data_IF_886113493834
#
_entry.id   IF_886113493834
#
_cell.length_a   1.000
_cell.length_b   1.000
_cell.length_c   1.000
_cell.angle_alpha   90.00
_cell.angle_beta   90.00
_cell.angle_gamma   90.00
#
_symmetry.space_group_name_H-M   'P 1'
#
loop_
_entity.id
_entity.type
_entity.pdbx_description
1 polymer ?
#
# COMPACT_ATOMS: atom_id res chain seq x y z
N UNK A 1 38.59 -1.05 -35.71
CA UNK A 1 36.82 -1.97 -36.21
C UNK A 1 35.86 -1.27 -34.97
N UNK A 2 35.64 -0.34 -34.89
CA UNK A 2 33.99 0.58 -33.67
C UNK A 2 33.29 0.31 -34.15
N UNK A 3 32.15 -0.30 -34.30
CA UNK A 3 30.65 0.14 -34.74
C UNK A 3 29.69 -0.98 -33.73
N UNK A 4 29.22 -0.64 -33.17
CA UNK A 4 27.41 -0.54 -32.55
C UNK A 4 27.08 -2.06 -31.91
N UNK A 5 26.27 -2.25 -31.01
CA UNK A 5 25.15 -1.59 -30.58
C UNK A 5 25.20 -1.71 -28.52
N UNK A 6 25.22 -1.03 -28.08
CA UNK A 6 25.05 -1.31 -26.71
C UNK A 6 23.53 -1.59 -26.54
N UNK A 7 23.16 -2.84 -25.71
CA UNK A 7 22.33 -3.51 -25.23
C UNK A 7 21.69 -2.87 -23.90
N UNK A 8 21.65 -1.42 -24.18
CA UNK A 8 21.12 -0.48 -22.92
C UNK A 8 19.31 -0.02 -23.05
N UNK A 9 18.50 -0.65 -22.89
CA UNK A 9 17.11 0.02 -22.62
C UNK A 9 15.73 -1.16 -23.04
N UNK A 10 16.05 -2.37 -23.32
CA UNK A 10 14.99 -2.93 -23.42
C UNK A 10 15.62 -3.86 -22.83
N UNK A 11 15.83 -4.37 -21.76
CA UNK A 11 15.88 -5.68 -21.13
C UNK A 11 14.60 -5.84 -20.70
N UNK A 12 14.12 -7.02 -21.07
CA UNK A 12 12.81 -7.78 -20.36
C UNK A 12 12.94 -7.15 -18.72
N UNK A 13 11.82 -6.20 -18.09
CA UNK A 13 12.19 -6.45 -16.69
C UNK A 13 12.32 -7.22 -15.84
N UNK A 14 13.34 -7.78 -15.36
CA UNK A 14 14.00 -8.69 -14.26
C UNK A 14 12.98 -8.46 -13.40
N UNK A 15 11.96 -9.58 -13.06
CA UNK A 15 11.59 -9.63 -11.51
C UNK A 15 11.86 -8.78 -10.51
N UNK A 16 12.99 -8.61 -10.40
CA UNK A 16 13.83 -8.28 -9.12
C UNK A 16 14.05 -6.72 -9.47
N UNK A 17 14.15 -6.27 -10.83
CA UNK A 17 14.10 -4.87 -11.19
C UNK A 17 12.62 -4.09 -10.72
N UNK A 18 11.58 -5.24 -11.28
CA UNK A 18 10.03 -4.97 -10.59
C UNK A 18 9.89 -4.44 -9.30
N UNK A 19 10.33 -5.89 -8.34
CA UNK A 19 10.17 -6.04 -7.02
C UNK A 19 11.56 -4.69 -6.47
N UNK A 20 12.19 -4.18 -7.04
CA UNK A 20 12.86 -3.38 -6.24
C UNK A 20 12.07 -1.99 -6.58
N UNK A 21 11.95 -1.52 -7.52
CA UNK A 21 10.85 -0.60 -7.93
C UNK A 21 9.62 -0.06 -7.05
N UNK A 22 8.98 -1.57 -6.70
CA UNK A 22 7.55 -1.48 -6.41
C UNK A 22 7.85 -1.33 -4.75
N UNK A 23 8.95 -2.05 -4.02
CA UNK A 23 9.11 -1.55 -2.93
C UNK A 23 9.24 0.20 -2.42
N UNK A 24 9.95 0.86 -3.22
CA UNK A 24 10.46 2.16 -3.08
C UNK A 24 9.33 2.63 -3.30
N UNK A 25 8.67 2.38 -4.47
CA UNK A 25 6.86 3.82 -5.09
C UNK A 25 6.19 3.98 -3.31
N UNK A 26 5.76 3.14 -2.38
CA UNK A 26 5.32 3.44 -1.02
C UNK A 26 6.27 4.73 -0.05
N UNK A 27 7.22 4.21 -0.04
CA UNK A 27 8.05 5.13 0.96
C UNK A 27 7.84 6.34 1.07
N UNK A 28 8.26 7.06 0.46
CA UNK A 28 7.91 8.61 0.69
C UNK A 28 6.49 8.99 1.18
N UNK A 29 5.35 7.83 0.95
CA UNK A 29 3.86 8.39 1.44
C UNK A 29 4.62 7.66 3.20
N UNK A 30 5.12 6.37 3.24
CA UNK A 30 5.04 5.77 4.51
C UNK A 30 5.74 6.34 5.78
N UNK A 31 7.07 7.50 4.77
CA UNK A 31 7.97 8.38 5.58
C UNK A 31 7.35 9.39 5.85
N UNK A 32 6.19 10.38 5.29
CA UNK A 32 5.49 11.06 5.43
C UNK A 32 4.74 10.87 6.64
N UNK A 33 3.97 10.07 6.69
CA UNK A 33 2.85 9.48 7.68
C UNK A 33 3.69 9.02 8.94
N UNK A 34 4.88 8.48 9.27
CA UNK A 34 5.44 7.86 9.86
C UNK A 34 6.41 9.67 11.12
N UNK A 35 6.45 10.17 9.89
CA UNK A 35 8.20 11.54 10.57
C UNK A 35 6.77 12.66 10.76
N UNK A 36 5.83 13.12 9.79
CA UNK A 36 5.25 14.13 9.49
C UNK A 36 3.85 13.99 10.02
N UNK A 37 3.13 13.36 10.60
CA UNK A 37 1.79 12.49 10.61
C UNK A 37 0.86 13.87 9.99
N UNK A 38 1.06 14.92 10.59
CA UNK A 38 0.25 16.15 10.98
C UNK A 38 0.23 17.61 9.95
N UNK A 39 1.32 16.86 9.01
CA UNK A 39 1.59 17.86 7.85
C UNK A 39 0.70 17.72 6.81
N UNK A 40 0.87 18.69 5.99
CA UNK A 40 -0.30 19.16 5.04
C UNK A 40 0.11 18.18 3.79
N UNK A 41 1.17 17.24 4.08
CA UNK A 41 1.31 16.28 2.87
C UNK A 41 1.04 14.92 3.51
N UNK A 42 0.94 14.84 4.32
CA UNK A 42 0.16 13.75 4.81
C UNK A 42 -1.16 13.64 4.54
N UNK A 43 -1.57 14.73 5.02
CA UNK A 43 -2.93 14.93 4.38
C UNK A 43 -3.45 14.94 2.88
N UNK A 44 -3.00 15.60 2.29
CA UNK A 44 -2.80 15.62 0.84
C UNK A 44 -2.50 14.13 0.45
N UNK A 45 -1.37 12.93 0.98
CA UNK A 45 -1.27 11.47 0.49
C UNK A 45 -2.66 11.09 1.16
N UNK A 46 -3.28 11.09 2.03
CA UNK A 46 -4.35 10.65 2.77
C UNK A 46 -5.30 10.99 1.67
N UNK A 47 -5.70 11.62 0.97
CA UNK A 47 -6.94 12.05 0.29
C UNK A 47 -6.76 11.72 -0.96
N UNK A 48 -5.41 11.45 -1.51
CA UNK A 48 -5.13 10.94 -2.98
C UNK A 48 -5.41 9.35 -3.14
N UNK A 49 -5.77 9.49 -4.53
CA UNK A 49 -5.99 7.75 -4.64
C UNK A 49 -4.90 7.41 -5.65
N UNK A 50 -4.77 7.95 -6.09
CA UNK A 50 -3.74 7.38 -7.53
C UNK A 50 -2.28 6.68 -6.94
N UNK A 51 -2.03 6.61 -6.01
CA UNK A 51 -0.69 5.61 -5.55
C UNK A 51 -1.32 4.24 -5.08
N UNK A 52 -2.51 4.09 -4.68
CA UNK A 52 -3.32 2.56 -4.79
C UNK A 52 -3.89 2.21 -6.24
N UNK A 53 -4.30 3.06 -7.03
CA UNK A 53 -4.91 2.75 -8.31
C UNK A 53 -3.82 2.24 -9.09
N UNK A 54 -2.52 2.85 -8.98
CA UNK A 54 -1.86 2.76 -9.37
C UNK A 54 -0.80 1.21 -8.91
N UNK A 55 -0.58 0.68 -7.61
CA UNK A 55 -0.26 -0.38 -7.51
C UNK A 55 -0.96 -1.21 -7.77
N UNK A 56 -2.83 -1.17 -7.78
CA UNK A 56 -3.84 -1.84 -8.35
C UNK A 56 -3.28 -2.68 -9.72
N UNK A 57 -3.06 -1.32 -10.37
CA UNK A 57 -2.57 -1.78 -11.75
C UNK A 57 -1.63 -2.45 -12.28
N UNK A 58 -0.67 -2.44 -12.02
CA UNK A 58 0.95 -3.13 -11.53
C UNK A 58 0.30 -4.62 -11.15
N UNK A 59 -0.35 -4.48 -9.86
CA UNK A 59 -0.93 -6.00 -9.32
C UNK A 59 -1.81 -6.88 -10.59
N UNK A 60 -2.62 -5.87 -11.03
CA UNK A 60 -4.05 -6.41 -12.12
C UNK A 60 -2.65 -7.11 -13.48
N UNK A 61 -2.24 -6.26 -14.18
CA UNK A 61 -1.02 -6.99 -14.63
C UNK A 61 -0.18 -8.03 -14.91
N UNK A 62 0.96 -7.70 -13.45
CA UNK A 62 1.61 -8.84 -12.97
C UNK A 62 0.47 -10.49 -12.86
N UNK A 63 -0.29 -10.02 -11.96
CA UNK A 63 -1.15 -11.51 -12.03
C UNK A 63 -2.01 -11.78 -13.34
N UNK A 64 -1.98 -11.06 -14.77
CA UNK A 64 -2.23 -11.44 -15.77
C UNK A 64 -1.68 -12.43 -16.54
N UNK A 65 -0.77 -11.76 -16.57
CA UNK A 65 0.80 -12.41 -17.00
C UNK A 65 1.17 -13.70 -15.93
N UNK A 66 0.88 -13.80 -14.94
CA UNK A 66 0.92 -15.11 -14.37
C UNK A 66 -0.11 -16.22 -14.97
N UNK A 67 -0.97 -15.78 -14.92
CA UNK A 67 -2.38 -16.65 -15.74
C UNK A 67 -2.19 -17.14 -16.47
N UNK A 68 -1.41 -16.45 -17.75
CA UNK A 68 -1.29 -16.27 -19.04
C UNK A 68 0.48 -17.01 -19.37
N UNK A 69 0.87 -16.91 -18.24
CA UNK A 69 2.35 -17.83 -18.61
C UNK A 69 2.35 -19.18 -18.00
N UNK A 70 3.13 -19.88 -18.29
CA UNK A 70 3.59 -21.43 -18.30
C UNK A 70 3.44 -22.11 -16.66
N UNK A 71 2.35 -21.17 -16.01
CA UNK A 71 2.40 -21.71 -14.38
C UNK A 71 1.21 -22.61 -14.61
N UNK A 72 1.55 -23.93 -14.36
CA UNK A 72 0.64 -25.27 -14.57
C UNK A 72 0.15 -25.20 -13.00
N UNK A 73 -1.57 -24.83 -12.87
CA UNK A 73 -2.29 -25.72 -12.35
C UNK A 73 -2.06 -24.16 -11.19
N UNK A 74 -1.87 -23.28 -11.54
CA UNK A 74 -2.35 -22.08 -10.99
C UNK A 74 -3.64 -21.97 -10.21
N UNK A 75 -4.04 -21.64 -8.91
CA UNK A 75 -5.82 -21.34 -9.14
C UNK A 75 -6.25 -20.82 -7.42
N UNK A 76 -6.99 -20.42 -6.97
CA UNK A 76 -7.75 -19.42 -6.11
C UNK A 76 -8.77 -20.75 -5.37
N UNK A 77 -9.13 -21.75 -6.10
CA UNK A 77 -10.29 -23.10 -5.37
C UNK A 77 -9.28 -23.65 -4.54
N UNK A 78 -8.02 -23.78 -4.41
CA UNK A 78 -7.25 -24.62 -2.73
C UNK A 78 -6.31 -24.35 -3.22
N UNK A 79 -5.77 -24.55 -1.67
CA UNK A 79 -4.31 -24.30 -1.15
C UNK A 79 -2.79 -24.79 -2.23
N UNK A 80 -3.34 -25.81 -3.08
CA UNK A 80 -2.42 -26.44 -3.41
C UNK A 80 -2.36 -25.51 -5.01
N UNK A 81 -3.52 -25.39 -5.36
CA UNK A 81 -3.46 -24.19 -6.03
C UNK A 81 -2.93 -22.70 -6.09
N UNK A 82 -3.13 -22.05 -4.53
CA UNK A 82 -2.55 -20.40 -4.49
C UNK A 82 -0.91 -20.92 -4.41
N UNK A 83 -0.49 -22.13 -3.63
CA UNK A 83 1.34 -22.49 -3.70
C UNK A 83 1.87 -22.57 -5.23
N UNK A 84 0.82 -23.12 -6.34
CA UNK A 84 1.42 -23.32 -7.59
C UNK A 84 1.80 -21.46 -8.58
N UNK A 85 0.84 -21.09 -7.87
CA UNK A 85 0.94 -19.42 -7.86
C UNK A 85 2.27 -19.04 -7.60
N UNK A 86 2.83 -19.13 -6.40
CA UNK A 86 3.71 -18.80 -5.61
C UNK A 86 5.10 -19.31 -6.20
N UNK A 87 4.79 -20.29 -7.19
CA UNK A 87 5.82 -21.48 -7.40
C UNK A 87 6.95 -20.83 -8.70
N UNK A 88 6.41 -19.48 -9.41
CA UNK A 88 6.94 -18.49 -10.24
C UNK A 88 7.04 -17.27 -9.96
N UNK A 89 8.22 -16.62 -9.99
CA UNK A 89 8.62 -15.17 -9.78
C UNK A 89 7.59 -14.57 -10.21
N UNK A 90 6.99 -14.02 -11.07
CA UNK A 90 5.94 -13.03 -11.54
C UNK A 90 4.81 -13.48 -10.33
N UNK A 91 4.57 -14.85 -10.15
CA UNK A 91 3.12 -14.78 -9.60
C UNK A 91 3.69 -14.69 -7.68
N UNK A 92 4.99 -14.54 -7.46
CA UNK A 92 5.33 -14.07 -6.28
C UNK A 92 5.24 -12.59 -6.28
N UNK A 93 5.74 -11.87 -7.35
CA UNK A 93 5.90 -10.76 -7.68
C UNK A 93 4.48 -10.13 -7.38
N UNK A 94 3.21 -10.78 -7.87
CA UNK A 94 2.21 -10.10 -8.25
C UNK A 94 1.50 -10.55 -6.49
N UNK A 95 1.92 -11.51 -5.30
CA UNK A 95 1.39 -11.57 -4.13
C UNK A 95 1.77 -10.66 -3.36
N UNK A 96 3.04 -9.89 -3.51
CA UNK A 96 3.98 -9.01 -2.95
C UNK A 96 3.18 -7.92 -3.56
N UNK A 97 2.97 -7.21 -4.70
CA UNK A 97 2.62 -6.06 -4.88
C UNK A 97 0.98 -6.59 -4.57
N UNK A 98 0.31 -6.71 -4.08
CA UNK A 98 -0.48 -7.10 -3.87
C UNK A 98 -0.69 -7.06 -2.39
N UNK A 99 -0.43 -7.40 -1.36
CA UNK A 99 0.59 -7.14 0.32
C UNK A 99 0.33 -5.12 0.15
N UNK A 100 1.43 -4.85 -0.68
CA UNK A 100 1.98 -3.47 -0.65
C UNK A 100 0.88 -2.52 -0.95
N UNK A 101 0.11 -3.05 -2.02
CA UNK A 101 -1.13 -2.20 -2.21
C UNK A 101 -2.12 -2.32 -1.20
N UNK A 102 -2.46 -3.39 -0.60
CA UNK A 102 -3.34 -3.44 0.54
C UNK A 102 -3.23 -2.89 1.86
N UNK A 103 -1.51 -2.88 2.37
CA UNK A 103 -1.60 -2.68 3.67
C UNK A 103 -0.84 -0.64 3.41
N UNK A 104 -0.65 -0.09 2.11
CA UNK A 104 -0.89 0.80 2.01
C UNK A 104 -2.23 1.42 1.91
N UNK A 105 -3.30 0.71 1.27
CA UNK A 105 -4.71 0.99 1.41
C UNK A 105 -5.06 0.99 3.38
N UNK A 106 -4.95 0.06 3.97
CA UNK A 106 -5.22 0.01 5.29
C UNK A 106 -4.55 1.54 6.12
N UNK A 107 -3.50 2.18 5.69
CA UNK A 107 -2.72 3.04 6.33
C UNK A 107 -3.36 3.90 5.69
N UNK A 108 -3.90 4.26 4.73
CA UNK A 108 -4.45 5.40 4.42
C UNK A 108 -5.61 5.32 4.95
N UNK A 109 -6.26 4.86 4.81
CA UNK A 109 -7.79 4.91 5.75
C UNK A 109 -7.69 5.01 7.15
N UNK A 110 -6.54 4.56 7.65
CA UNK A 110 -6.23 4.49 9.43
C UNK A 110 -5.83 6.13 9.29
N UNK A 111 -5.19 6.61 8.75
CA UNK A 111 -4.73 8.21 8.43
C UNK A 111 -6.00 9.33 8.12
N UNK A 112 -6.96 8.77 7.53
CA UNK A 112 -8.16 9.63 7.20
C UNK A 112 -9.01 9.33 8.40
N UNK A 113 -9.21 8.39 8.94
CA UNK A 113 -9.82 7.48 10.26
C UNK A 113 -9.53 8.74 11.86
N UNK A 114 -8.41 8.89 11.67
CA UNK A 114 -7.90 9.24 13.01
C UNK A 114 -6.79 10.60 12.68
N UNK A 115 -7.34 11.91 11.88
CA UNK A 115 -6.09 12.49 11.51
C UNK A 115 -5.47 12.98 12.75
N UNK A 116 -5.81 13.44 13.92
CA UNK A 116 -5.70 14.12 15.02
C UNK A 116 -5.06 13.25 15.98
N UNK A 117 -4.83 11.81 15.67
CA UNK A 117 -4.10 10.89 16.56
C UNK A 117 -2.55 11.36 16.49
N UNK A 118 -2.00 12.05 15.21
CA UNK A 118 -0.65 12.66 14.89
C UNK A 118 0.31 11.21 14.93
N UNK A 119 1.40 11.38 16.13
CA UNK A 119 2.59 10.21 16.04
C UNK A 119 2.23 8.82 17.09
N UNK A 120 0.95 9.06 17.40
CA UNK A 120 0.25 7.94 17.98
C UNK A 120 -0.25 7.17 17.21
N UNK A 121 -0.29 7.04 16.34
CA UNK A 121 -0.37 5.98 14.91
C UNK A 121 0.82 5.57 14.40
N UNK A 122 2.14 5.78 14.66
CA UNK A 122 3.25 5.54 14.87
C UNK A 122 3.62 3.97 14.43
N UNK A 123 3.18 3.09 15.79
CA UNK A 123 3.46 1.91 16.05
C UNK A 123 2.49 1.21 15.23
N UNK A 124 1.37 1.38 14.93
CA UNK A 124 -0.05 1.04 14.23
C UNK A 124 0.72 1.11 12.91
N UNK A 125 1.16 2.41 12.64
CA UNK A 125 1.52 2.15 10.91
C UNK A 125 2.59 0.97 10.88
N UNK A 126 3.47 1.45 11.53
CA UNK A 126 4.45 0.55 11.18
C UNK A 126 4.67 -1.36 11.36
N UNK A 127 3.41 -1.46 12.54
CA UNK A 127 2.90 -2.64 11.87
C UNK A 127 2.24 -3.05 10.56
N UNK A 128 1.08 -2.15 10.60
CA UNK A 128 0.69 -1.99 8.88
C UNK A 128 1.59 -2.43 7.66
N UNK A 129 2.59 -1.65 7.88
CA UNK A 129 3.77 -1.75 7.19
C UNK A 129 4.35 -3.25 7.16
N UNK A 130 4.71 -3.56 8.63
CA UNK A 130 5.15 -5.23 8.08
C UNK A 130 4.67 -6.31 8.13
N UNK A 131 3.07 -6.14 8.91
CA UNK A 131 2.01 -7.13 9.29
C UNK A 131 0.73 -6.20 9.01
N UNK A 132 0.16 -6.09 7.87
CA UNK A 132 -1.01 -5.43 7.58
C UNK A 132 -2.13 -5.84 8.20
N UNK A 133 -2.66 -6.85 8.43
CA UNK A 133 -3.64 -7.33 8.80
C UNK A 133 -3.35 -6.80 10.47
N UNK A 134 -2.38 -7.15 11.12
CA UNK A 134 -2.16 -6.83 12.49
C UNK A 134 -2.57 -5.25 12.76
N UNK A 135 -1.75 -4.33 11.87
CA UNK A 135 -1.61 -2.72 12.33
C UNK A 135 -3.64 -2.40 11.82
N UNK A 136 -4.41 -3.44 10.83
CA UNK A 136 -5.46 -3.02 11.17
C UNK A 136 -5.96 -3.40 12.28
N UNK A 137 -5.77 -4.84 12.80
CA UNK A 137 -6.53 -4.98 14.33
C UNK A 137 -6.40 -4.45 15.59
N UNK A 138 -4.85 -3.92 15.78
CA UNK A 138 -4.38 -2.65 16.20
C UNK A 138 -5.43 -1.39 16.53
N UNK A 139 -5.49 -1.30 15.00
CA UNK A 139 -6.14 0.24 14.71
C UNK A 139 -7.74 0.26 15.56
N UNK A 140 -8.83 -0.92 14.87
CA UNK A 140 -9.72 -1.37 15.07
C UNK A 140 -10.02 -1.12 16.76
N UNK A 141 -8.79 -2.11 17.22
CA UNK A 141 -9.38 -2.01 18.57
C UNK A 141 -8.96 -0.66 19.36
N UNK A 142 -7.70 -0.12 18.76
CA UNK A 142 -7.24 1.29 19.29
C UNK A 142 -8.65 2.39 19.58
N UNK A 143 -9.45 1.87 18.17
CA UNK A 143 -10.11 3.49 17.35
C UNK A 143 -10.90 4.46 18.44
N UNK A 144 -11.37 3.44 19.02
CA UNK A 144 -12.31 4.45 20.65
C UNK A 144 -11.26 5.69 21.52
N UNK A 145 -10.29 5.56 21.15
CA UNK A 145 -9.08 6.31 21.99
C UNK A 145 -8.44 7.41 21.27
N UNK A 146 -8.38 6.86 19.96
CA UNK A 146 -7.44 7.70 18.17
C UNK A 146 -8.14 8.31 18.12
N UNK A 147 -9.35 8.14 17.96
CA UNK A 147 -10.55 9.16 16.94
C UNK A 147 -11.63 10.05 18.55
N UNK A 148 -11.47 11.00 18.36
CA UNK A 148 -12.59 11.88 19.22
C UNK A 148 -13.80 11.47 18.67
N UNK A 149 -14.58 11.03 19.48
CA UNK A 149 -15.89 10.86 19.44
C UNK A 149 -16.91 12.24 19.71
N UNK A 150 -16.45 13.20 20.57
CA UNK A 150 -17.07 14.16 21.02
C UNK A 150 -16.51 15.28 20.10
N UNK A 151 -17.67 15.90 19.55
CA UNK A 151 -17.26 17.01 18.74
C UNK A 151 -16.30 18.26 19.44
N UNK A 152 -16.78 18.49 20.82
CA UNK A 152 -16.17 19.19 21.72
C UNK A 152 -14.72 19.78 21.80
N UNK A 153 -14.05 18.25 21.67
CA UNK A 153 -12.58 17.70 21.91
C UNK A 153 -12.41 17.97 20.50
N UNK A 154 -12.64 17.84 19.43
CA UNK A 154 -11.87 18.13 18.05
C UNK A 154 -11.34 19.50 17.88
N UNK A 155 -10.57 19.44 16.81
CA UNK A 155 -9.82 20.75 17.09
C UNK A 155 -10.76 21.32 15.30
N UNK A 156 -10.91 22.72 15.45
CA UNK A 156 -10.95 23.02 14.52
C UNK A 156 -11.40 23.19 12.99
N UNK A 157 -9.95 22.65 12.72
CA UNK A 157 -9.78 22.01 11.59
C UNK A 157 -10.12 20.68 11.15
N UNK A 158 -10.05 19.69 12.12
CA UNK A 158 -10.80 18.39 12.16
C UNK A 158 -12.71 18.50 12.43
N UNK A 159 -12.89 19.55 13.02
CA UNK A 159 -14.52 19.50 12.50
C UNK A 159 -14.77 20.25 11.16
N UNK A 160 -14.09 21.09 10.07
CA UNK A 160 -14.17 21.37 9.13
C UNK A 160 -13.82 20.77 8.60
N UNK A 161 -13.29 19.51 8.37
CA UNK A 161 -12.95 18.25 7.51
C UNK A 161 -13.95 17.06 7.58
N UNK A 162 -14.44 16.86 8.66
CA UNK A 162 -15.54 16.09 9.35
C UNK A 162 -16.47 17.16 8.26
N UNK A 163 -16.92 18.09 8.73
CA UNK A 163 -18.47 18.85 8.04
C UNK A 163 -18.26 18.39 5.96
N UNK A 164 -17.39 18.62 5.53
CA UNK A 164 -17.06 18.52 4.27
C UNK A 164 -17.03 16.86 4.02
N UNK A 165 -17.03 15.98 4.77
CA UNK A 165 -16.73 14.60 4.34
C UNK A 165 -18.53 14.28 4.62
N UNK A 166 -19.37 15.16 4.94
CA UNK A 166 -21.08 15.04 5.46
C UNK A 166 -22.00 15.04 4.47
N UNK A 167 -21.17 16.32 3.54
CA UNK A 167 -21.74 16.90 2.59
C UNK A 167 -21.34 16.71 1.24
#
# INVERSE_FOLDING_TARGET
MWFMCPHGMLRAMEPELVFTVVNLLPMPIWLTWLLAPRSKLARLFADALWPWVFLAAIYVTLIAVTFTGPSPGGSFSSLAGVMALFDSEWGTLAGWVHYLCFDLFVARWIMREAPDAGYRLAPILVATLMLGPLGLLLFVGARRWLVPTDRSQMSPAARAQRRARDT
#
